data_IF_809113597025
#
_entry.id   IF_809113597025
#
_cell.length_a   1.000
_cell.length_b   1.000
_cell.length_c   1.000
_cell.angle_alpha   90.00
_cell.angle_beta   90.00
_cell.angle_gamma   90.00
#
_symmetry.space_group_name_H-M   'P 1'
#
loop_
_entity.id
_entity.type
_entity.pdbx_description
1 polymer ?
#
# COMPACT_ATOMS: atom_id res chain seq x y z
N UNK A 1 -3.31 6.03 -12.22
CA UNK A 1 -2.84 5.94 -10.27
C UNK A 1 -3.59 6.33 -9.24
N UNK A 2 -3.26 5.37 -8.24
CA UNK A 2 -3.92 5.75 -7.15
C UNK A 2 -3.60 6.03 -6.11
N UNK A 3 -3.79 6.68 -5.32
CA UNK A 3 -3.67 7.41 -3.71
C UNK A 3 -4.55 6.89 -2.60
N UNK A 4 -4.22 6.66 -1.73
CA UNK A 4 -5.21 6.26 -0.60
C UNK A 4 -4.18 6.64 0.95
N UNK A 5 -5.05 7.60 1.36
CA UNK A 5 -5.02 7.94 3.26
C UNK A 5 -6.26 7.44 3.60
N UNK A 6 -6.73 6.35 4.52
CA UNK A 6 -7.86 6.27 5.15
C UNK A 6 -8.46 6.12 6.31
N UNK A 7 -7.31 6.29 7.04
CA UNK A 7 -7.41 5.62 8.58
C UNK A 7 -7.77 4.56 9.00
N UNK A 8 -7.31 3.58 8.19
CA UNK A 8 -8.01 2.16 8.43
C UNK A 8 -8.23 1.57 7.50
N UNK A 9 -9.00 2.00 6.87
CA UNK A 9 -9.71 1.77 5.58
C UNK A 9 -9.07 0.85 4.69
N UNK A 10 -7.67 0.73 4.38
CA UNK A 10 -6.77 0.23 3.44
C UNK A 10 -6.80 -1.02 3.75
N UNK A 11 -6.71 -1.98 5.15
CA UNK A 11 -6.64 -3.38 5.52
C UNK A 11 -7.76 -3.71 5.13
N UNK A 12 -9.12 -3.36 4.63
CA UNK A 12 -10.54 -3.80 3.89
C UNK A 12 -10.27 -4.04 2.90
N UNK A 13 -9.61 -2.95 1.89
CA UNK A 13 -9.64 -2.88 0.86
C UNK A 13 -8.54 -3.56 -0.22
N UNK A 14 -7.75 -3.07 0.50
CA UNK A 14 -6.71 -3.77 -0.77
C UNK A 14 -6.72 -4.97 -0.49
N UNK A 15 -6.59 -6.01 0.60
CA UNK A 15 -6.76 -7.48 0.34
C UNK A 15 -8.21 -7.91 -0.11
N UNK A 16 -9.11 -7.62 0.05
CA UNK A 16 -10.29 -7.83 -0.71
C UNK A 16 -10.16 -7.33 -2.27
N UNK A 17 -9.82 -6.79 -2.55
CA UNK A 17 -9.41 -6.16 -4.18
C UNK A 17 -8.68 -7.65 -5.26
N UNK A 18 -9.51 -7.78 -6.38
CA UNK A 18 -9.05 -8.84 -7.03
C UNK A 18 -7.52 -7.76 -7.70
N UNK A 19 -6.62 -9.24 -8.18
CA UNK A 19 -5.34 -8.51 -8.82
C UNK A 19 -5.96 -7.99 -9.95
N UNK A 20 -7.13 -8.13 -10.97
CA UNK A 20 -7.38 -7.51 -12.07
C UNK A 20 -7.91 -6.07 -11.79
N UNK A 21 -8.71 -5.75 -10.36
CA UNK A 21 -9.12 -4.39 -10.01
C UNK A 21 -7.86 -3.70 -9.80
N UNK A 22 -7.07 -4.13 -8.90
CA UNK A 22 -5.73 -3.05 -9.03
C UNK A 22 -4.93 -2.57 -10.09
N UNK A 23 -4.95 -4.24 -11.21
CA UNK A 23 -4.02 -4.16 -12.28
C UNK A 23 -3.92 -2.76 -13.52
N UNK A 24 -5.57 -2.20 -13.57
CA UNK A 24 -5.35 -0.66 -13.80
C UNK A 24 -4.47 0.06 -13.72
N UNK A 25 -3.99 0.30 -12.17
CA UNK A 25 -3.15 1.15 -11.44
C UNK A 25 -1.71 0.70 -12.02
N UNK A 26 -1.05 1.76 -12.75
CA UNK A 26 0.50 1.58 -12.98
C UNK A 26 1.15 1.87 -11.63
N UNK A 27 0.31 2.88 -10.74
CA UNK A 27 0.91 2.47 -9.70
C UNK A 27 -0.04 2.92 -8.33
N UNK A 28 0.34 2.38 -7.35
CA UNK A 28 -0.93 2.55 -5.80
C UNK A 28 -0.19 3.24 -4.67
N UNK A 29 0.12 4.24 -4.03
CA UNK A 29 0.16 4.64 -3.50
C UNK A 29 -0.48 5.35 -1.49
N UNK A 30 -0.21 4.16 -0.62
CA UNK A 30 -1.00 3.89 0.19
C UNK A 30 -0.13 4.81 1.57
N UNK A 31 -0.76 5.70 2.40
CA UNK A 31 -0.84 5.81 3.80
C UNK A 31 -1.18 5.06 4.41
N UNK A 32 -0.34 4.08 5.35
CA UNK A 32 -1.08 2.63 6.19
C UNK A 32 -0.88 2.53 7.78
N UNK A 33 -1.77 2.70 8.38
CA UNK A 33 -2.15 2.99 9.35
C UNK A 33 -1.84 2.12 10.71
N UNK A 34 -1.49 1.15 10.62
CA UNK A 34 -1.45 -0.24 11.57
C UNK A 34 -0.26 -1.41 10.68
N UNK A 35 0.80 -1.04 10.44
CA UNK A 35 1.74 -1.54 9.52
C UNK A 35 1.19 -1.93 7.85
N UNK A 36 2.49 -2.43 7.59
CA UNK A 36 2.34 -2.47 5.96
C UNK A 36 2.65 -4.33 5.59
N UNK A 37 2.41 -5.31 6.41
CA UNK A 37 2.77 -6.64 5.95
C UNK A 37 1.65 -7.01 5.16
N UNK A 38 0.17 -7.04 5.72
CA UNK A 38 -0.62 -7.41 4.72
C UNK A 38 -0.80 -6.67 3.70
N UNK A 39 -1.27 -5.61 3.49
CA UNK A 39 -1.06 -4.43 2.13
C UNK A 39 0.01 -4.87 1.33
N UNK A 40 1.03 -4.96 1.78
CA UNK A 40 2.37 -5.27 0.89
C UNK A 40 2.02 -7.08 0.22
N UNK A 41 1.82 -7.96 1.21
CA UNK A 41 1.62 -9.05 0.94
C UNK A 41 0.31 -8.88 -0.14
N UNK A 42 -0.62 -8.02 -0.01
CA UNK A 42 -1.92 -8.33 -1.02
C UNK A 42 -1.43 -7.69 -2.43
N UNK A 43 -0.56 -6.67 -2.29
CA UNK A 43 0.00 -6.02 -3.44
C UNK A 43 1.44 -6.98 -4.46
N UNK A 44 2.29 -7.14 -3.22
CA UNK A 44 2.89 -8.34 -4.21
C UNK A 44 2.26 -9.42 -4.86
N UNK A 45 1.25 -10.25 -4.48
CA UNK A 45 0.12 -10.80 -4.97
C UNK A 45 -0.15 -10.31 -6.12
N UNK A 46 -0.69 -9.57 -6.29
CA UNK A 46 -1.30 -8.63 -7.06
C UNK A 46 -0.55 -8.26 -8.53
N UNK A 47 0.77 -8.69 -8.12
CA UNK A 47 2.11 -8.36 -9.52
C UNK A 47 2.63 -6.89 -9.16
N UNK A 48 2.53 -6.30 -7.99
CA UNK A 48 3.44 -5.19 -7.79
C UNK A 48 4.47 -5.26 -7.23
N UNK A 49 5.28 -4.34 -7.23
CA UNK A 49 6.75 -4.30 -7.05
C UNK A 49 6.51 -2.87 -5.69
N UNK A 50 7.08 -3.05 -4.24
CA UNK A 50 6.72 -2.92 -3.67
C UNK A 50 7.98 -2.20 -2.62
N UNK A 51 7.80 -0.59 -2.43
CA UNK A 51 8.42 0.01 -1.55
C UNK A 51 8.19 0.51 -0.49
N UNK A 52 8.75 0.79 1.10
CA UNK A 52 8.41 1.01 2.52
C UNK A 52 9.22 2.57 2.81
N UNK A 53 8.14 3.27 2.87
CA UNK A 53 8.98 4.76 3.14
C UNK A 53 8.34 5.01 4.61
N UNK A 54 8.97 5.84 5.31
CA UNK A 54 8.69 6.73 6.54
C UNK A 54 7.82 7.92 6.43
N UNK A 55 6.82 8.12 7.35
CA UNK A 55 6.63 9.83 6.89
C UNK A 55 7.60 10.38 7.63
N UNK A 56 7.96 11.47 7.09
CA UNK A 56 9.21 12.32 7.75
C UNK A 56 9.01 13.47 8.71
N UNK A 57 7.47 13.73 8.21
CA UNK A 57 7.63 15.26 9.43
C UNK A 57 6.99 14.46 10.98
N UNK A 58 7.23 13.19 11.10
CA UNK A 58 6.52 12.57 12.59
C UNK A 58 7.37 11.25 12.64
N UNK A 59 7.54 11.45 14.15
CA UNK A 59 8.52 10.11 15.33
C UNK A 59 7.86 9.03 15.00
N UNK A 60 7.17 8.53 13.83
CA UNK A 60 5.83 7.00 14.28
C UNK A 60 7.42 6.28 13.62
N UNK A 61 6.96 4.94 14.33
CA UNK A 61 8.04 3.72 13.68
C UNK A 61 7.24 3.43 12.81
N UNK A 62 8.44 3.29 11.63
CA UNK A 62 7.75 2.57 9.86
C UNK A 62 6.58 1.65 10.21
N UNK A 63 7.21 0.35 10.92
CA UNK A 63 6.79 -0.80 11.73
C UNK A 63 4.76 -0.98 11.51
N UNK A 64 4.60 0.70 12.42
CA UNK A 64 3.06 1.20 12.60
C UNK A 64 2.46 2.03 11.59
N UNK A 65 3.25 2.70 11.02
CA UNK A 65 3.05 4.49 10.17
C UNK A 65 4.22 4.71 9.11
N UNK A 66 3.14 4.99 7.51
CA UNK A 66 4.36 5.06 7.04
C UNK A 66 3.76 5.01 5.37
N UNK A 67 4.36 4.99 4.15
CA UNK A 67 3.76 4.36 3.08
C UNK A 67 4.33 3.41 2.40
N UNK A 68 3.09 2.74 1.59
CA UNK A 68 3.45 1.79 0.50
C UNK A 68 3.67 2.80 -0.62
N UNK A 69 4.25 2.31 -1.19
CA UNK A 69 4.63 3.02 -2.99
C UNK A 69 4.90 1.24 -3.52
N UNK A 70 3.77 1.16 -4.69
CA UNK A 70 3.36 0.21 -4.89
C UNK A 70 3.03 0.36 -6.68
N UNK A 71 4.42 -0.49 -7.44
CA UNK A 71 4.24 -0.04 -9.05
C UNK A 71 4.55 -1.43 -9.55
N UNK A 72 3.50 -1.09 -10.92
CA UNK A 72 3.29 -2.48 -11.62
C UNK A 72 5.03 -2.70 -12.65
N UNK A 73 4.83 -3.92 -12.78
CA UNK A 73 6.12 -4.78 -12.90
C UNK A 73 6.17 -4.69 -14.26
N UNK A 74 6.07 -3.69 -15.24
CA UNK A 74 5.95 -3.70 -16.95
C UNK A 74 7.50 -2.95 -17.00
#
# INVERSE_FOLDING_TARGET
ILKMDCEGCEYETIPRASSKDLSVFSQIIIEYHNGYHELRNALEKAGFKTTIKPIRSVKIPIERQGYIIAKSGI
#
